data_IF_330942697420
#
_entry.id   IF_330942697420
#
_cell.length_a   1.000
_cell.length_b   1.000
_cell.length_c   1.000
_cell.angle_alpha   90.00
_cell.angle_beta   90.00
_cell.angle_gamma   90.00
#
_symmetry.space_group_name_H-M   'P 1'
#
loop_
_entity.id
_entity.type
_entity.pdbx_description
1 polymer ?
#
# COMPACT_ATOMS: atom_id res chain seq x y z
N UNK A 1 -8.22 -2.69 -6.56
CA UNK A 1 -7.73 -3.07 -8.05
C UNK A 1 -6.85 -4.63 -7.82
N UNK A 2 -6.91 -5.48 -8.55
CA UNK A 2 -5.82 -6.57 -8.41
C UNK A 2 -4.31 -6.37 -8.88
N UNK A 3 -4.19 -5.36 -9.99
CA UNK A 3 -3.45 -4.80 -10.13
C UNK A 3 -2.54 -3.99 -9.42
N UNK A 4 -3.03 -2.94 -8.03
CA UNK A 4 -2.88 -2.21 -7.06
C UNK A 4 -1.93 -3.05 -6.22
N UNK A 5 -3.21 -4.16 -5.75
CA UNK A 5 -2.31 -5.05 -4.97
C UNK A 5 -1.28 -5.70 -5.47
N UNK A 6 -0.74 -6.21 -6.54
CA UNK A 6 0.65 -6.36 -7.57
C UNK A 6 1.54 -5.45 -6.68
N UNK A 7 1.29 -4.31 -6.92
CA UNK A 7 2.02 -3.50 -7.52
C UNK A 7 2.80 -3.25 -5.78
N UNK A 8 1.72 -3.64 -5.14
CA UNK A 8 2.17 -3.63 -3.26
C UNK A 8 3.35 -4.60 -2.50
N UNK A 9 2.49 -5.72 -3.37
CA UNK A 9 3.43 -7.00 -3.22
C UNK A 9 5.08 -6.79 -3.53
N UNK A 10 4.82 -5.97 -4.82
CA UNK A 10 6.09 -5.86 -5.53
C UNK A 10 7.21 -5.57 -4.86
N UNK A 11 6.61 -3.74 -4.19
CA UNK A 11 7.33 -2.92 -3.18
C UNK A 11 7.97 -3.84 -1.65
N UNK A 12 6.87 -4.55 -0.86
CA UNK A 12 7.40 -5.49 0.11
C UNK A 12 8.85 -6.69 -0.27
N UNK A 13 8.40 -6.81 -1.13
CA UNK A 13 9.49 -7.67 -2.16
C UNK A 13 10.46 -7.26 -2.14
N UNK A 14 10.58 -5.73 -2.66
CA UNK A 14 11.70 -5.54 -3.39
C UNK A 14 12.58 -4.73 -1.94
N UNK A 15 11.49 -4.20 -1.03
CA UNK A 15 12.39 -3.21 0.22
C UNK A 15 12.59 -4.30 1.05
N UNK A 16 12.20 -5.63 1.08
CA UNK A 16 12.29 -6.42 2.16
C UNK A 16 11.78 -6.06 4.18
N UNK A 17 10.34 -5.62 3.57
CA UNK A 17 9.84 -4.47 4.41
C UNK A 17 8.11 -4.13 4.00
N UNK A 18 7.39 -4.87 5.38
CA UNK A 18 6.33 -4.56 4.93
C UNK A 18 5.53 -3.49 4.85
N UNK A 19 4.10 -2.91 4.30
CA UNK A 19 3.39 -1.93 4.36
C UNK A 19 2.42 -1.76 4.85
N UNK A 20 2.65 -1.08 6.01
CA UNK A 20 1.74 -0.84 7.28
C UNK A 20 0.44 -0.19 6.89
N UNK A 21 0.65 0.97 5.80
CA UNK A 21 -0.47 2.25 5.50
C UNK A 21 -0.51 2.91 4.48
N UNK A 22 -1.16 2.49 3.70
CA UNK A 22 -1.22 3.51 2.37
C UNK A 22 -2.39 4.45 2.49
N UNK A 23 -1.78 5.83 1.96
CA UNK A 23 -2.48 6.68 1.72
C UNK A 23 -3.34 6.68 0.25
N UNK A 24 -4.55 7.00 0.11
CA UNK A 24 -5.27 6.76 -1.11
C UNK A 24 -5.65 8.27 -1.60
N UNK A 25 -6.12 9.53 -1.09
CA UNK A 25 -6.21 10.77 -1.78
C UNK A 25 -5.67 11.39 -0.35
N UNK A 26 -5.65 12.53 -0.80
CA UNK A 26 -5.38 13.91 0.35
C UNK A 26 -6.36 14.13 1.49
N UNK A 27 -7.58 13.51 1.28
CA UNK A 27 -8.54 13.48 2.84
C UNK A 27 -7.45 12.17 3.82
N UNK A 28 -7.49 12.76 4.75
CA UNK A 28 -6.89 12.02 6.20
C UNK A 28 -7.61 10.53 6.17
N UNK A 29 -8.53 10.69 6.00
CA UNK A 29 -9.53 9.59 6.24
C UNK A 29 -9.76 8.33 5.41
N UNK A 30 -9.18 9.08 4.08
CA UNK A 30 -8.67 7.54 2.77
C UNK A 30 -7.30 7.26 3.31
N UNK A 31 -7.39 6.63 4.26
CA UNK A 31 -5.67 5.87 4.60
C UNK A 31 -6.42 4.23 4.95
N UNK A 32 -5.62 3.66 4.39
CA UNK A 32 -6.05 1.75 4.54
C UNK A 32 -4.80 1.47 5.57
N UNK A 33 -5.01 0.89 6.96
CA UNK A 33 -4.31 0.62 7.44
C UNK A 33 -4.47 -0.81 7.85
N UNK A 34 -2.88 -1.99 7.63
CA UNK A 34 -2.73 -3.28 7.55
C UNK A 34 -2.22 -3.55 8.47
#
# INVERSE_FOLDING_TARGET
PENAKKYITRLEELTATAIGMISTSPDRNDTIIR
#
